data_IF_648973041005
#
_entry.id   IF_648973041005
#
_cell.length_a   1.000
_cell.length_b   1.000
_cell.length_c   1.000
_cell.angle_alpha   90.00
_cell.angle_beta   90.00
_cell.angle_gamma   90.00
#
_symmetry.space_group_name_H-M   'P 1'
#
loop_
_entity.id
_entity.type
_entity.pdbx_description
1 polymer ?
#
# COMPACT_ATOMS: atom_id res chain seq x y z
N UNK A 1 5.08 -6.65 -4.46
CA UNK A 1 5.92 -6.17 -3.14
C UNK A 1 6.38 -5.08 -3.30
N UNK A 2 6.10 -3.76 -2.29
CA UNK A 2 6.91 -2.45 -2.60
C UNK A 2 7.36 -2.00 -0.85
N UNK A 3 8.06 -0.90 -0.85
CA UNK A 3 8.74 -0.34 -0.05
C UNK A 3 8.33 0.69 0.13
N UNK A 4 8.15 1.78 1.12
CA UNK A 4 7.58 3.21 1.21
C UNK A 4 7.62 3.65 2.48
N UNK A 5 7.39 4.52 2.72
CA UNK A 5 7.27 5.28 4.01
C UNK A 5 5.78 5.75 3.75
N UNK A 6 4.52 5.07 4.44
CA UNK A 6 3.45 5.72 3.43
C UNK A 6 2.89 6.35 4.70
N UNK A 7 3.15 6.44 5.91
CA UNK A 7 2.41 7.14 6.53
C UNK A 7 3.11 8.04 7.21
N UNK A 8 4.38 8.25 6.44
CA UNK A 8 5.05 9.73 7.00
C UNK A 8 5.64 9.77 7.38
N UNK A 9 6.06 8.63 8.68
CA UNK A 9 6.65 8.40 10.00
C UNK A 9 8.49 8.60 10.06
N UNK A 10 8.85 8.53 8.86
CA UNK A 10 10.51 8.75 8.34
C UNK A 10 10.72 7.36 8.68
N UNK A 11 9.77 5.72 8.47
CA UNK A 11 10.25 4.55 8.70
C UNK A 11 9.76 3.98 7.27
N UNK A 12 10.19 3.14 6.93
CA UNK A 12 10.03 2.09 5.54
C UNK A 12 8.83 1.22 6.07
N UNK A 13 7.77 0.98 5.56
CA UNK A 13 6.70 0.34 5.51
C UNK A 13 6.60 -0.87 4.64
N UNK A 14 6.23 -2.13 4.64
CA UNK A 14 6.00 -3.09 3.50
C UNK A 14 4.52 -3.25 3.16
N UNK A 15 4.47 -3.07 1.75
CA UNK A 15 3.04 -3.63 0.97
C UNK A 15 3.14 -4.72 0.31
N UNK A 16 2.38 -5.79 0.55
CA UNK A 16 2.14 -7.01 0.16
C UNK A 16 1.21 -7.42 -0.38
N UNK A 17 0.94 -7.39 -1.94
CA UNK A 17 -0.31 -8.13 -2.69
C UNK A 17 -0.31 -9.87 -2.74
N UNK A 18 -0.77 -10.46 -2.07
CA UNK A 18 -0.74 -11.84 -2.77
C UNK A 18 -2.36 -11.71 -3.46
N UNK A 19 -1.77 -12.58 -4.42
CA UNK A 19 -2.37 -13.05 -5.60
C UNK A 19 -4.06 -13.65 -5.53
N UNK A 20 -3.50 -14.60 -4.84
CA UNK A 20 -4.82 -15.55 -4.32
C UNK A 20 -5.88 -15.04 -3.23
N UNK A 21 -5.73 -13.93 -2.85
CA UNK A 21 -5.79 -13.61 -1.09
C UNK A 21 -6.82 -12.01 -1.90
N UNK A 22 -7.09 -11.78 -3.03
CA UNK A 22 -7.84 -10.47 -2.80
C UNK A 22 -7.86 -9.08 -1.67
N UNK A 23 -6.80 -9.15 -1.06
CA UNK A 23 -5.93 -8.46 -0.12
C UNK A 23 -4.68 -7.94 -0.38
N UNK A 24 -4.91 -6.31 -0.24
CA UNK A 24 -3.45 -5.83 -0.25
C UNK A 24 -2.59 -6.04 1.52
N UNK A 25 -1.68 -6.57 1.66
CA UNK A 25 -1.48 -6.42 3.54
C UNK A 25 -0.60 -4.91 3.69
N UNK A 26 -0.67 -4.45 4.38
CA UNK A 26 0.63 -3.13 4.49
C UNK A 26 0.87 -3.65 6.33
N UNK A 27 1.96 -3.28 6.54
CA UNK A 27 2.64 -3.97 7.21
C UNK A 27 3.59 -2.60 7.85
N UNK A 28 3.16 -1.62 9.01
CA UNK A 28 3.96 -0.35 9.12
C UNK A 28 5.61 -0.92 9.88
N UNK A 29 6.39 0.11 9.70
CA UNK A 29 7.73 -0.46 10.12
C UNK A 29 8.09 0.35 11.47
N UNK A 30 8.66 -0.41 11.98
CA UNK A 30 9.04 0.14 13.81
C UNK A 30 10.45 0.83 13.63
N UNK A 31 11.05 0.69 12.41
CA UNK A 31 12.18 1.59 12.53
C UNK A 31 13.20 1.01 13.20
N UNK A 32 13.64 -0.42 13.45
CA UNK A 32 14.25 -1.23 14.31
C UNK A 32 14.40 -2.69 13.13
N UNK A 33 13.82 -2.65 12.15
CA UNK A 33 14.27 -3.97 10.87
C UNK A 33 12.86 -4.72 11.33
N UNK A 34 11.65 -4.62 12.83
CA UNK A 34 10.27 -4.83 12.90
C UNK A 34 9.42 -4.44 12.02
N UNK A 35 8.08 -4.90 12.14
CA UNK A 35 6.97 -4.30 11.33
C UNK A 35 5.60 -5.04 12.67
N UNK A 36 4.82 -3.48 12.34
CA UNK A 36 3.35 -4.07 13.00
C UNK A 36 2.72 -5.30 12.84
N UNK A 37 1.40 -5.79 12.93
CA UNK A 37 0.77 -6.38 12.78
C UNK A 37 0.22 -5.97 11.09
N UNK A 38 0.22 -6.53 10.46
CA UNK A 38 -0.57 -6.08 8.82
C UNK A 38 -1.91 -5.70 8.91
N UNK A 39 -2.12 -4.73 8.05
CA UNK A 39 -3.42 -4.29 7.98
C UNK A 39 -4.12 -4.93 6.59
N UNK A 40 -4.89 -5.66 6.66
CA UNK A 40 -5.72 -6.29 5.44
C UNK A 40 -6.66 -5.25 4.84
N UNK A 41 -6.27 -5.07 3.06
CA UNK A 41 -7.11 -4.08 3.00
C UNK A 41 -7.95 -4.65 1.50
N UNK A 42 -8.99 -5.37 1.41
CA UNK A 42 -9.65 -5.92 0.47
C UNK A 42 -9.64 -4.83 -1.20
N UNK A 43 -8.74 -6.12 -2.06
CA UNK A 43 -9.02 -5.56 -3.86
C UNK A 43 -9.70 -6.38 -4.14
N UNK A 44 -10.40 -5.96 -5.41
CA UNK A 44 -11.19 -6.02 -6.39
C UNK A 44 -10.12 -7.39 -7.50
N UNK A 45 -10.37 -8.40 -7.21
CA UNK A 45 -9.86 -9.18 -8.11
C UNK A 45 -8.48 -9.77 -8.06
N UNK A 46 -7.70 -10.62 -7.42
CA UNK A 46 -5.97 -11.18 -7.60
C UNK A 46 -5.30 -9.74 -8.37
N UNK A 47 -4.90 -9.10 -6.96
CA UNK A 47 -4.08 -7.61 -7.17
C UNK A 47 -2.74 -7.91 -7.44
N UNK A 48 -2.27 -7.14 -8.89
CA UNK A 48 -1.22 -7.61 -10.17
C UNK A 48 -0.16 -6.41 -9.42
N UNK A 49 0.06 -5.62 -10.05
CA UNK A 49 1.06 -4.82 -9.68
C UNK A 49 0.58 -3.39 -8.76
N UNK A 50 1.60 -3.12 -7.93
CA UNK A 50 1.22 -2.27 -6.88
C UNK A 50 2.61 -1.21 -7.46
N UNK A 51 1.78 0.11 -6.77
CA UNK A 51 3.04 1.74 -7.08
C UNK A 51 2.62 2.44 -6.27
N UNK A 52 3.49 3.09 -5.76
CA UNK A 52 3.12 4.38 -4.90
C UNK A 52 3.57 5.48 -5.29
N UNK A 53 2.90 6.60 -5.17
CA UNK A 53 3.31 7.94 -5.44
C UNK A 53 2.58 9.21 -4.85
N UNK A 54 2.96 9.81 -4.58
CA UNK A 54 2.61 10.98 -4.48
C UNK A 54 1.62 12.07 -5.77
N UNK A 55 0.28 11.72 -6.06
CA UNK A 55 -0.30 11.97 -7.08
C UNK A 55 -0.93 13.44 -7.10
N UNK A 56 -1.12 13.68 -6.03
CA UNK A 56 -2.15 15.44 -5.67
C UNK A 56 -1.35 16.39 -5.44
N UNK A 57 0.13 15.96 -5.03
CA UNK A 57 1.67 16.83 -4.42
C UNK A 57 0.91 17.24 -2.62
N UNK A 58 -0.01 16.58 -2.17
CA UNK A 58 0.22 17.11 -0.64
C UNK A 58 1.01 15.95 0.48
N UNK A 59 2.26 15.55 -0.30
CA UNK A 59 2.86 15.08 0.63
C UNK A 59 2.68 13.80 0.90
N UNK A 60 1.62 13.46 1.12
CA UNK A 60 1.20 11.94 1.59
C UNK A 60 1.34 10.87 0.34
N UNK A 61 2.06 9.51 0.09
CA UNK A 61 1.85 8.58 -0.61
C UNK A 61 0.77 7.85 -0.52
N UNK A 62 0.40 8.08 -2.13
CA UNK A 62 -1.05 7.28 -2.41
C UNK A 62 -0.22 5.94 -2.69
N UNK A 63 -1.46 4.53 -2.45
CA UNK A 63 -1.14 3.50 -3.01
C UNK A 63 -2.21 3.05 -4.15
N UNK A 64 -1.77 2.40 -5.43
CA UNK A 64 -2.03 2.02 -6.25
C UNK A 64 -1.81 0.81 -6.55
N UNK A 65 -3.17 -0.30 -6.99
CA UNK A 65 -3.20 -1.70 -7.32
C UNK A 65 -3.69 -1.92 -9.03
N UNK A 66 -3.32 -2.38 -9.44
CA UNK A 66 -4.02 -2.90 -11.38
C UNK A 66 -4.36 -4.58 -10.93
N UNK A 67 -5.72 -4.84 -11.09
CA UNK A 67 -6.12 -6.62 -11.46
C UNK A 67 -5.32 -6.99 -12.63
N UNK A 68 -5.15 -8.37 -12.80
CA UNK A 68 -4.70 -9.19 -13.12
C UNK A 68 -6.11 -9.38 -14.78
N UNK A 69 -6.85 -9.08 -14.06
CA UNK A 69 -8.34 -9.77 -15.12
C UNK A 69 -8.78 -8.44 -15.87
N UNK A 70 -8.11 -6.93 -15.75
CA UNK A 70 -8.36 -6.12 -16.55
C UNK A 70 -8.80 -5.00 -16.25
N UNK A 71 -9.76 -4.70 -15.10
CA UNK A 71 -10.97 -4.14 -15.14
C UNK A 71 -11.16 -2.51 -13.93
N UNK A 72 -10.27 -2.75 -12.78
CA UNK A 72 -10.00 -2.15 -11.32
C UNK A 72 -8.98 -1.47 -11.02
N UNK A 73 -8.61 -0.15 -11.35
CA UNK A 73 -7.52 0.07 -10.38
C UNK A 73 -8.10 0.98 -9.09
N UNK A 74 -7.83 0.42 -8.09
CA UNK A 74 -8.42 0.84 -6.46
C UNK A 74 -6.79 1.78 -6.03
N UNK A 75 -7.09 3.07 -5.60
CA UNK A 75 -6.67 4.02 -4.96
C UNK A 75 -6.71 4.20 -3.29
N UNK A 76 -6.09 3.79 -2.42
CA UNK A 76 -5.98 3.76 -1.04
C UNK A 76 -5.14 5.47 -0.85
N UNK A 77 -5.86 6.40 -0.90
CA UNK A 77 -5.24 7.87 -0.21
C UNK A 77 -4.69 7.37 1.28
N UNK A 78 -3.94 7.80 1.17
CA UNK A 78 -3.32 7.85 2.73
C UNK A 78 -3.55 9.59 2.85
N UNK A 79 -3.91 9.63 3.70
CA UNK A 79 -4.43 11.41 4.32
C UNK A 79 -3.24 11.96 5.43
N UNK A 80 -2.70 12.56 4.62
CA UNK A 80 -1.66 13.48 5.63
C UNK A 80 -1.84 13.63 7.14
N UNK A 81 -1.10 13.32 7.84
CA UNK A 81 -1.56 14.14 9.23
C UNK A 81 -1.18 15.51 9.13
N UNK A 82 -2.33 16.32 9.37
CA UNK A 82 -2.08 17.46 9.72
C UNK A 82 -1.68 17.81 10.91
#
# INVERSE_FOLDING_TARGET
MALADLNGDGRLDILAATRTSDFVSILAGRGDGTFERPTNHGVLDSPGSLTVADVDGDGALNLFTASFHGDVLQVFRNQGCR
#
